data_IF_251864740468
#
_entry.id   IF_251864740468
#
_cell.length_a   1.000
_cell.length_b   1.000
_cell.length_c   1.000
_cell.angle_alpha   90.00
_cell.angle_beta   90.00
_cell.angle_gamma   90.00
#
_symmetry.space_group_name_H-M   'P 1'
#
loop_
_entity.id
_entity.type
_entity.pdbx_description
1 polymer ?
#
# COMPACT_ATOMS: atom_id res chain seq x y z
N UNK A 1 7.42 71.17 -61.04
CA UNK A 1 8.10 69.91 -61.17
C UNK A 1 8.08 68.73 -59.89
N UNK A 2 7.87 67.37 -59.41
CA UNK A 2 7.35 66.89 -58.58
C UNK A 2 6.87 68.03 -57.12
N UNK A 3 5.48 67.48 -56.21
CA UNK A 3 5.70 66.22 -55.54
C UNK A 3 7.01 66.67 -54.49
N UNK A 4 7.14 65.98 -53.28
CA UNK A 4 6.24 65.50 -52.22
C UNK A 4 6.13 66.27 -51.36
N UNK A 5 5.60 65.91 -49.63
CA UNK A 5 4.51 65.41 -49.08
C UNK A 5 3.84 66.07 -48.03
N UNK A 6 2.37 65.20 -47.41
CA UNK A 6 1.94 66.17 -46.07
C UNK A 6 1.87 64.75 -45.11
N UNK A 7 2.85 64.72 -44.44
CA UNK A 7 2.84 63.56 -43.15
C UNK A 7 1.62 63.59 -42.27
N UNK A 8 0.62 62.96 -42.59
CA UNK A 8 -0.29 63.28 -41.37
C UNK A 8 -0.56 61.81 -40.47
N UNK A 9 -0.19 62.67 -39.22
CA UNK A 9 0.40 61.15 -37.99
C UNK A 9 -1.08 60.91 -37.99
N UNK A 10 -1.79 59.63 -38.04
CA UNK A 10 -2.81 58.21 -37.48
C UNK A 10 -2.29 57.75 -36.35
N UNK A 11 -2.92 58.38 -34.91
CA UNK A 11 -2.39 57.62 -33.93
C UNK A 11 -3.75 56.38 -34.03
N UNK A 12 -3.06 55.48 -33.84
CA UNK A 12 -3.94 54.00 -33.96
C UNK A 12 -4.02 53.52 -32.92
N UNK A 13 -5.11 53.44 -31.94
CA UNK A 13 -5.35 52.91 -30.80
C UNK A 13 -5.46 51.50 -30.77
N UNK A 14 -4.86 50.95 -30.45
CA UNK A 14 -5.04 49.61 -30.36
C UNK A 14 -5.66 49.11 -29.10
N UNK A 15 -7.35 48.77 -29.46
CA UNK A 15 -7.48 48.29 -28.58
C UNK A 15 -7.62 46.86 -28.16
N UNK A 16 -6.53 46.36 -27.02
CA UNK A 16 -6.22 44.97 -26.66
C UNK A 16 -7.52 44.33 -25.92
N UNK A 17 -7.90 43.73 -26.94
CA UNK A 17 -9.36 42.77 -26.11
C UNK A 17 -8.47 41.74 -25.48
N UNK A 18 -8.45 41.52 -24.28
CA UNK A 18 -8.23 40.30 -23.07
C UNK A 18 -9.26 39.87 -23.81
N UNK A 19 -9.14 38.44 -24.68
CA UNK A 19 -9.16 37.14 -25.06
C UNK A 19 -9.06 36.43 -23.65
N UNK A 20 -10.26 36.35 -22.56
CA UNK A 20 -10.28 35.39 -21.84
C UNK A 20 -10.33 34.01 -22.23
N UNK A 21 -9.41 33.41 -21.72
CA UNK A 21 -9.26 32.03 -22.36
C UNK A 21 -10.61 30.82 -21.69
N UNK A 22 -11.42 31.14 -22.76
CA UNK A 22 -12.25 30.04 -22.64
C UNK A 22 -12.13 28.78 -21.93
N UNK A 23 -12.36 28.29 -20.70
CA UNK A 23 -11.80 27.30 -19.67
C UNK A 23 -12.59 25.89 -20.06
N UNK A 24 -13.51 26.34 -21.27
CA UNK A 24 -14.31 24.97 -21.59
C UNK A 24 -14.06 24.11 -22.72
N UNK A 25 -12.47 25.01 -22.93
CA UNK A 25 -11.99 24.14 -24.40
C UNK A 25 -10.75 23.03 -23.83
N UNK A 26 -10.43 23.07 -22.36
CA UNK A 26 -9.64 22.56 -21.89
C UNK A 26 -9.73 20.99 -21.98
N UNK A 27 -9.23 19.73 -21.96
CA UNK A 27 -9.66 18.20 -21.78
C UNK A 27 -9.49 18.61 -20.33
N UNK A 28 -10.88 17.76 -19.24
CA UNK A 28 -10.76 18.06 -18.00
C UNK A 28 -9.37 16.94 -17.65
N UNK A 29 -8.79 17.35 -17.08
CA UNK A 29 -7.16 16.62 -16.18
C UNK A 29 -7.33 15.65 -16.01
N UNK A 30 -6.64 14.81 -16.29
CA UNK A 30 -6.88 13.54 -16.04
C UNK A 30 -7.10 13.31 -14.22
N UNK A 31 -8.09 12.50 -13.79
CA UNK A 31 -8.07 12.28 -12.39
C UNK A 31 -7.68 10.90 -12.13
N UNK A 32 -6.71 10.10 -13.04
CA UNK A 32 -6.28 8.81 -13.05
C UNK A 32 -4.90 8.69 -13.18
N UNK A 33 -4.19 7.57 -12.71
CA UNK A 33 -3.21 6.96 -14.08
C UNK A 33 -3.61 6.25 -15.01
N UNK A 34 -5.19 5.65 -14.77
CA UNK A 34 -5.54 4.42 -15.50
C UNK A 34 -6.19 5.62 -16.94
N UNK A 35 -6.60 6.77 -16.48
CA UNK A 35 -7.21 7.75 -17.09
C UNK A 35 -6.41 8.32 -18.48
N UNK A 36 -4.96 8.29 -18.02
CA UNK A 36 -3.38 9.02 -18.66
C UNK A 36 -3.36 7.63 -19.57
N UNK A 37 -3.34 6.17 -19.27
CA UNK A 37 -3.08 5.07 -19.91
C UNK A 37 -3.88 4.95 -21.37
N UNK A 38 -5.17 4.81 -20.39
CA UNK A 38 -6.22 4.52 -21.73
C UNK A 38 -6.35 5.96 -22.55
N UNK A 39 -5.92 7.41 -22.28
CA UNK A 39 -6.00 8.49 -23.53
C UNK A 39 -4.41 7.77 -24.20
N UNK A 40 -3.32 7.66 -23.80
CA UNK A 40 -2.48 7.10 -24.18
C UNK A 40 -1.42 5.84 -23.97
N UNK A 41 -1.74 4.80 -24.60
CA UNK A 41 -1.20 3.42 -24.17
C UNK A 41 0.45 3.65 -24.05
N UNK A 42 0.82 4.25 -25.19
CA UNK A 42 2.50 4.45 -25.46
C UNK A 42 3.52 5.68 -24.13
N UNK A 43 2.14 5.97 -22.98
CA UNK A 43 2.73 6.82 -21.68
C UNK A 43 3.33 5.31 -20.72
N UNK A 44 4.83 6.09 -20.53
CA UNK A 44 5.65 5.34 -19.59
C UNK A 44 5.26 5.19 -18.11
N UNK A 45 5.84 4.81 -16.90
CA UNK A 45 5.85 4.98 -15.95
C UNK A 45 7.03 6.17 -15.58
N UNK A 46 6.22 7.07 -14.26
CA UNK A 46 6.87 8.51 -14.00
C UNK A 46 5.95 9.00 -13.62
N UNK A 47 6.15 10.36 -12.78
CA UNK A 47 5.49 11.33 -12.23
C UNK A 47 4.38 12.08 -13.17
N UNK A 48 3.48 12.36 -12.95
CA UNK A 48 2.06 12.83 -13.98
C UNK A 48 1.15 14.25 -12.96
N UNK A 49 0.94 15.07 -13.45
CA UNK A 49 0.06 16.02 -12.69
C UNK A 49 -0.90 15.64 -12.76
N UNK A 50 -1.92 15.93 -11.94
CA UNK A 50 -2.77 15.22 -11.86
C UNK A 50 -3.95 16.58 -11.46
N UNK A 51 -4.69 16.94 -11.93
CA UNK A 51 -6.34 17.55 -10.73
C UNK A 51 -7.16 16.79 -9.82
N UNK A 52 -6.65 17.20 -8.76
CA UNK A 52 -7.33 16.13 -8.01
C UNK A 52 -8.23 17.45 -7.00
N UNK A 53 -9.57 16.93 -6.90
CA UNK A 53 -10.36 18.35 -6.69
C UNK A 53 -9.81 19.46 -7.65
N UNK A 54 -9.68 20.27 -6.34
CA UNK A 54 -9.24 21.10 -7.36
C UNK A 54 -7.67 21.86 -7.15
N UNK A 55 -6.89 21.01 -6.08
CA UNK A 55 -5.31 21.03 -6.81
C UNK A 55 -4.39 20.19 -8.06
N UNK A 56 -3.42 20.80 -8.32
CA UNK A 56 -2.50 19.99 -9.16
C UNK A 56 -1.67 19.73 -8.72
N UNK A 57 -1.39 17.96 -8.04
CA UNK A 57 -0.90 17.19 -7.36
C UNK A 57 0.03 16.40 -8.52
N UNK A 58 1.56 16.28 -8.06
CA UNK A 58 2.13 15.57 -8.71
C UNK A 58 2.29 14.18 -8.04
N UNK A 59 1.48 12.70 -8.94
CA UNK A 59 1.59 12.07 -8.80
C UNK A 59 1.91 10.59 -9.35
N UNK A 60 2.50 9.22 -8.84
CA UNK A 60 3.49 8.60 -9.74
C UNK A 60 2.53 7.47 -10.11
N UNK A 61 2.64 7.46 -11.31
CA UNK A 61 1.81 6.00 -12.74
C UNK A 61 2.81 5.17 -12.34
N UNK A 62 2.47 3.90 -12.54
CA UNK A 62 2.85 2.87 -12.70
C UNK A 62 2.19 2.34 -14.36
N UNK A 63 2.99 2.94 -14.86
CA UNK A 63 2.54 2.11 -16.35
C UNK A 63 2.38 0.95 -17.33
N UNK A 64 3.27 0.27 -16.61
CA UNK A 64 3.61 -1.04 -17.27
C UNK A 64 3.37 -2.05 -16.37
N UNK A 65 4.00 -3.64 -16.61
CA UNK A 65 2.88 -4.14 -16.28
C UNK A 65 3.04 -4.80 -14.85
N UNK A 66 1.80 -4.76 -14.08
CA UNK A 66 1.81 -4.60 -12.34
C UNK A 66 0.55 -5.10 -12.04
N UNK A 67 0.55 -6.34 -11.24
CA UNK A 67 -1.26 -6.97 -10.54
C UNK A 67 -1.13 -7.83 -12.04
N UNK A 68 -0.57 -7.82 -13.45
CA UNK A 68 -1.45 -8.64 -14.52
C UNK A 68 -2.10 -7.71 -15.36
N UNK A 69 -1.40 -6.48 -15.08
CA UNK A 69 -2.28 -5.08 -15.91
C UNK A 69 -1.67 -3.90 -16.32
N UNK A 70 -1.61 -3.76 -17.47
CA UNK A 70 -0.39 -2.29 -17.54
C UNK A 70 -1.43 -1.18 -18.42
N UNK A 71 -2.52 -1.21 -17.36
CA UNK A 71 -3.92 -0.22 -17.53
C UNK A 71 -3.95 1.16 -17.00
N UNK A 72 -2.30 1.34 -16.23
CA UNK A 72 -2.42 2.55 -15.48
C UNK A 72 -2.63 2.62 -13.99
N UNK A 73 -1.64 2.05 -12.97
CA UNK A 73 -1.72 2.55 -11.67
C UNK A 73 -1.39 3.33 -11.00
N UNK A 74 -2.04 3.80 -10.09
CA UNK A 74 -2.08 5.07 -9.25
C UNK A 74 -1.35 4.56 -7.98
N UNK A 75 -0.59 5.27 -7.57
CA UNK A 75 0.67 5.21 -6.58
C UNK A 75 0.12 5.99 -5.19
N UNK A 76 -0.20 5.30 -4.28
CA UNK A 76 -0.71 6.18 -2.78
C UNK A 76 -0.15 5.71 -1.84
N UNK A 77 0.48 4.63 -1.57
CA UNK A 77 1.65 4.44 -0.79
C UNK A 77 3.17 4.26 -1.10
N UNK A 78 4.32 4.72 -0.38
CA UNK A 78 5.64 4.58 -0.63
C UNK A 78 6.57 4.55 0.79
N UNK A 79 6.69 3.27 1.18
CA UNK A 79 7.85 3.34 2.07
C UNK A 79 8.98 2.83 1.92
N UNK A 80 10.00 2.86 2.02
CA UNK A 80 11.50 2.08 1.97
C UNK A 80 12.52 2.76 3.12
N UNK A 81 12.25 1.76 4.27
CA UNK A 81 13.10 2.19 5.34
C UNK A 81 14.61 2.21 5.22
N UNK A 82 15.42 1.40 4.11
CA UNK A 82 16.82 1.38 3.52
C UNK A 82 17.14 2.67 2.89
N UNK A 83 16.03 3.50 3.05
CA UNK A 83 16.59 4.41 2.67
C UNK A 83 16.19 5.99 3.71
N UNK A 84 17.82 6.36 4.34
CA UNK A 84 17.83 6.98 5.46
C UNK A 84 17.02 8.48 5.76
N UNK A 85 16.37 8.87 4.34
CA UNK A 85 15.75 9.93 4.75
C UNK A 85 14.42 9.88 4.86
N UNK A 86 13.63 8.98 4.89
CA UNK A 86 12.34 8.39 4.95
C UNK A 86 12.38 8.19 6.39
N UNK A 87 11.45 8.70 7.36
CA UNK A 87 10.55 8.36 8.16
C UNK A 87 9.41 7.22 8.52
N UNK A 88 9.29 6.73 9.31
CA UNK A 88 7.62 6.02 9.49
C UNK A 88 6.55 6.85 9.23
N UNK A 89 5.68 6.24 8.90
CA UNK A 89 4.53 6.97 8.57
C UNK A 89 3.81 7.22 9.92
N UNK A 90 2.72 8.30 10.24
CA UNK A 90 2.17 8.72 11.12
C UNK A 90 0.97 7.79 12.01
N UNK A 91 0.97 7.25 12.76
CA UNK A 91 0.99 5.92 13.50
C UNK A 91 1.65 4.91 13.70
N UNK A 92 2.53 5.10 13.35
CA UNK A 92 3.51 3.63 13.27
C UNK A 92 4.80 4.89 13.92
N UNK A 93 5.58 3.39 14.72
CA UNK A 93 6.70 3.92 15.45
C UNK A 93 8.15 3.52 14.93
N UNK A 94 9.25 4.63 14.54
CA UNK A 94 10.49 3.60 14.60
C UNK A 94 11.41 3.09 15.26
N UNK A 95 11.33 2.11 14.97
CA UNK A 95 12.70 0.75 15.57
C UNK A 95 13.68 0.62 14.61
N UNK A 96 14.90 0.83 15.65
CA UNK A 96 16.06 0.81 14.78
C UNK A 96 16.80 -0.47 15.30
N UNK A 97 17.26 -1.30 14.76
CA UNK A 97 18.61 -2.78 15.06
C UNK A 97 19.70 -2.61 14.48
N UNK A 98 21.14 -2.65 14.53
CA UNK A 98 22.36 -2.18 13.91
C UNK A 98 21.50 -1.33 12.97
N UNK A 99 21.99 -2.04 11.53
CA UNK A 99 21.77 -0.92 10.25
C UNK A 99 20.03 -1.41 9.86
N UNK A 100 19.16 -1.99 10.48
CA UNK A 100 17.92 -1.92 9.99
C UNK A 100 17.09 -0.93 10.64
N UNK A 101 16.17 -0.67 9.75
CA UNK A 101 15.24 0.59 10.13
C UNK A 101 13.99 -0.45 9.86
N UNK A 102 12.82 0.10 10.64
CA UNK A 102 11.24 -0.73 10.20
C UNK A 102 10.47 0.39 11.29
N UNK A 103 9.23 -0.10 10.72
CA UNK A 103 8.01 0.51 11.77
C UNK A 103 7.45 -0.28 11.87
N UNK A 104 6.42 -0.62 13.22
CA UNK A 104 6.17 -2.01 14.07
C UNK A 104 5.09 -0.55 15.16
N UNK A 105 4.41 -1.39 15.63
CA UNK A 105 3.01 -0.68 16.94
C UNK A 105 3.81 0.38 18.05
N UNK A 106 2.94 1.07 18.51
CA UNK A 106 3.46 2.18 18.99
C UNK A 106 4.42 1.26 20.53
N UNK A 107 5.40 2.25 20.94
CA UNK A 107 6.41 1.44 22.36
C UNK A 107 5.14 1.23 23.45
N UNK A 108 5.22 0.02 23.73
CA UNK A 108 4.34 -0.40 25.12
C UNK A 108 2.60 -0.41 24.71
N UNK A 109 2.87 -0.43 22.78
CA UNK A 109 1.13 -1.39 22.87
C UNK A 109 0.86 -2.33 23.85
N UNK A 110 -0.72 -2.39 24.07
CA UNK A 110 -0.68 -3.42 25.12
C UNK A 110 -1.46 -4.90 24.31
N UNK A 111 -1.86 -5.51 25.25
CA UNK A 111 -2.36 -6.65 24.38
C UNK A 111 -3.59 -6.51 23.41
N UNK A 112 -3.71 -7.58 22.36
CA UNK A 112 -4.73 -7.00 21.74
C UNK A 112 -4.54 -5.81 21.09
N UNK A 113 -4.25 -5.48 20.41
CA UNK A 113 -3.64 -3.87 20.00
C UNK A 113 -3.38 -3.75 18.59
N UNK A 114 -3.46 -2.81 17.75
CA UNK A 114 -3.22 -2.59 17.03
C UNK A 114 -2.95 -1.18 16.55
N UNK A 115 -1.59 -0.78 15.85
CA UNK A 115 -1.52 0.74 15.27
C UNK A 115 -2.00 0.57 14.06
N UNK A 116 -1.77 2.09 13.38
CA UNK A 116 -2.12 1.94 11.71
C UNK A 116 -1.85 3.40 11.67
N UNK A 117 -1.74 3.11 10.43
CA UNK A 117 -1.61 4.79 9.33
C UNK A 117 -2.42 4.46 8.03
N UNK A 118 -3.10 5.73 7.83
CA UNK A 118 -3.94 6.01 6.46
C UNK A 118 -3.48 6.45 5.33
N UNK A 119 -3.40 6.19 3.97
CA UNK A 119 -2.92 6.31 2.79
C UNK A 119 -3.92 7.03 1.77
N UNK A 120 -4.06 8.82 1.65
CA UNK A 120 -4.74 8.69 1.31
C UNK A 120 -4.91 8.41 -0.29
N UNK A 121 -6.76 7.99 -0.91
CA UNK A 121 -7.47 7.48 -2.36
C UNK A 121 -6.62 8.98 -3.05
N UNK A 122 -6.62 9.99 -2.40
CA UNK A 122 -6.47 11.26 -2.66
C UNK A 122 -7.72 11.51 -3.79
N UNK A 123 -9.03 11.32 -3.44
CA UNK A 123 -10.73 10.84 -3.92
C UNK A 123 -10.72 10.27 -5.14
N UNK A 124 -9.22 9.64 -5.52
CA UNK A 124 -9.15 8.63 -6.57
C UNK A 124 -10.22 7.53 -6.70
N UNK A 125 -11.29 6.90 -7.60
CA UNK A 125 -11.99 5.95 -7.61
C UNK A 125 -11.38 5.14 -8.10
N UNK A 126 -11.35 4.28 -7.58
CA UNK A 126 -10.59 2.68 -7.82
C UNK A 126 -11.48 1.00 -7.53
N UNK A 127 -11.15 0.17 -7.97
CA UNK A 127 -11.95 -0.93 -7.83
C UNK A 127 -11.13 -2.05 -7.49
N UNK A 128 -9.37 -1.67 -7.68
CA UNK A 128 -8.31 -2.88 -7.63
C UNK A 128 -6.93 -2.32 -6.87
N UNK A 129 -6.68 -2.76 -5.79
CA UNK A 129 -5.65 -2.45 -5.52
C UNK A 129 -4.48 -3.51 -5.85
N UNK A 130 -3.06 -3.42 -6.15
CA UNK A 130 -2.06 -3.99 -6.54
C UNK A 130 -0.99 -3.22 -5.21
N UNK A 131 -0.31 -4.04 -4.52
CA UNK A 131 0.57 -3.71 -3.45
C UNK A 131 1.35 -4.73 -3.14
N UNK A 132 2.75 -4.36 -2.42
CA UNK A 132 3.91 -5.00 -2.05
C UNK A 132 4.13 -4.56 -0.88
N UNK A 133 4.67 -5.38 0.59
CA UNK A 133 4.72 -5.01 1.51
C UNK A 133 5.55 -6.12 2.39
N UNK A 134 6.97 -5.74 2.95
CA UNK A 134 7.75 -6.24 3.60
C UNK A 134 7.73 -6.00 4.94
N UNK A 135 7.95 -7.08 5.68
CA UNK A 135 8.50 -6.40 7.03
C UNK A 135 9.43 -7.40 7.96
N UNK A 136 9.70 -7.45 8.89
CA UNK A 136 10.52 -8.38 9.55
C UNK A 136 9.67 -8.78 10.82
N UNK A 137 9.95 -10.14 11.59
CA UNK A 137 9.42 -10.45 12.75
C UNK A 137 10.01 -10.50 13.60
N UNK A 138 9.48 -9.86 14.75
CA UNK A 138 10.10 -9.30 15.82
C UNK A 138 9.54 -10.24 16.72
N UNK A 139 10.54 -11.10 17.69
CA UNK A 139 10.48 -11.76 19.12
C UNK A 139 9.01 -12.68 18.88
N UNK A 140 8.27 -12.97 19.50
CA UNK A 140 7.48 -14.40 19.45
C UNK A 140 6.16 -14.30 18.64
N UNK A 141 5.83 -13.28 17.81
CA UNK A 141 4.30 -13.68 16.93
C UNK A 141 3.73 -15.28 16.67
N UNK A 142 2.49 -15.47 17.28
CA UNK A 142 1.54 -16.80 16.15
C UNK A 142 0.96 -16.91 15.10
N UNK A 143 0.94 -15.77 14.94
CA UNK A 143 -0.07 -15.36 13.39
C UNK A 143 -1.26 -15.38 13.22
N UNK A 144 -1.85 -16.01 14.15
CA UNK A 144 -3.38 -16.28 14.59
C UNK A 144 -3.24 -16.75 15.68
N UNK A 145 -3.68 -16.33 17.40
CA UNK A 145 -3.26 -17.19 18.56
C UNK A 145 -4.72 -18.03 18.69
N UNK A 146 -4.16 -19.08 18.39
CA UNK A 146 -5.64 -20.18 18.87
C UNK A 146 -4.74 -20.59 20.62
N UNK A 147 -5.10 -20.07 21.29
CA UNK A 147 -4.83 -20.05 22.97
C UNK A 147 -6.12 -21.12 23.43
N UNK A 148 -5.54 -22.39 23.33
CA UNK A 148 -6.20 -23.64 23.88
C UNK A 148 -8.00 -23.57 23.66
N UNK A 149 -8.63 -23.54 22.28
CA UNK A 149 -9.97 -23.41 22.65
C UNK A 149 -10.45 -22.72 22.79
N UNK A 150 -10.04 -21.25 23.59
CA UNK A 150 -10.39 -19.80 23.72
C UNK A 150 -10.62 -19.41 22.31
N UNK A 151 -11.51 -19.13 21.63
CA UNK A 151 -11.44 -18.41 19.96
C UNK A 151 -12.00 -16.84 20.27
N UNK A 152 -10.79 -16.32 21.29
CA UNK A 152 -11.40 -14.97 22.16
C UNK A 152 -10.08 -14.08 21.50
N UNK A 153 -8.94 -14.40 21.01
CA UNK A 153 -8.92 -13.36 19.76
C UNK A 153 -10.13 -12.72 18.79
N UNK A 154 -10.50 -11.98 19.15
CA UNK A 154 -11.57 -11.34 18.45
C UNK A 154 -11.79 -11.68 17.06
N UNK A 155 -12.25 -12.50 16.48
CA UNK A 155 -12.67 -12.53 15.04
C UNK A 155 -12.89 -11.37 14.22
N UNK A 156 -12.94 -10.27 14.55
CA UNK A 156 -14.03 -9.11 13.69
C UNK A 156 -12.76 -8.36 13.33
N UNK A 157 -13.14 -7.77 12.20
CA UNK A 157 -12.09 -6.87 11.50
C UNK A 157 -11.69 -6.13 11.98
N UNK A 158 -12.25 -5.29 13.23
CA UNK A 158 -12.09 -4.28 13.69
C UNK A 158 -10.62 -4.10 14.87
N UNK A 159 -10.82 -5.65 15.51
CA UNK A 159 -9.54 -5.97 16.43
C UNK A 159 -8.05 -6.07 16.13
N UNK A 160 -7.25 -6.78 16.90
CA UNK A 160 -6.06 -7.31 16.73
C UNK A 160 -6.01 -8.82 16.22
N UNK A 161 -6.87 -9.22 14.73
CA UNK A 161 -7.38 -10.40 14.65
C UNK A 161 -6.10 -11.43 14.18
N UNK A 162 -5.32 -10.84 14.23
CA UNK A 162 -3.63 -11.26 13.21
C UNK A 162 -2.13 -10.61 14.38
N UNK A 163 -1.03 -11.68 14.16
CA UNK A 163 0.24 -11.05 14.44
C UNK A 163 0.86 -10.29 13.35
N UNK A 164 1.01 -9.43 12.87
CA UNK A 164 1.25 -8.88 11.08
C UNK A 164 0.52 -7.65 11.00
N UNK A 165 0.24 -7.82 9.59
CA UNK A 165 -0.25 -6.31 8.81
C UNK A 165 -1.60 -6.62 8.12
N UNK A 166 -2.56 -5.89 8.52
CA UNK A 166 -3.81 -5.82 8.31
C UNK A 166 -3.98 -4.85 7.17
N UNK A 167 -4.57 -4.56 6.09
CA UNK A 167 -4.77 -3.69 4.86
C UNK A 167 -6.34 -3.63 4.74
N UNK A 168 -7.04 -2.99 4.84
CA UNK A 168 -8.36 -2.40 4.63
C UNK A 168 -8.98 -1.33 4.25
N UNK A 169 -10.08 -0.72 4.02
CA UNK A 169 -10.43 0.34 3.91
C UNK A 169 -11.97 0.68 3.88
N UNK A 170 -12.55 2.13 4.18
CA UNK A 170 -13.96 2.26 4.25
C UNK A 170 -14.38 2.53 5.66
N UNK A 171 -15.55 2.85 6.13
CA UNK A 171 -16.16 2.94 7.34
C UNK A 171 -17.52 2.23 7.03
N UNK A 172 -17.76 1.13 7.59
CA UNK A 172 -17.59 0.08 8.29
C UNK A 172 -16.07 -0.65 7.35
N UNK A 173 -15.22 -0.63 8.46
CA UNK A 173 -14.04 -1.30 7.60
C UNK A 173 -13.71 -2.94 7.09
N UNK A 174 -13.56 -2.69 5.53
CA UNK A 174 -13.08 -4.10 5.06
C UNK A 174 -12.22 -4.84 4.63
N UNK A 175 -11.87 -5.27 3.98
CA UNK A 175 -10.87 -6.56 4.16
C UNK A 175 -9.76 -6.47 2.57
N UNK A 176 -8.68 -5.67 2.49
CA UNK A 176 -7.86 -5.70 1.26
C UNK A 176 -7.36 -6.88 1.51
N UNK A 177 -6.00 -6.63 1.85
CA UNK A 177 -5.04 -8.59 2.34
C UNK A 177 -4.11 -8.34 3.52
N UNK A 178 -3.66 -9.42 3.91
CA UNK A 178 -2.92 -9.28 5.74
C UNK A 178 -1.75 -10.24 5.35
N UNK A 179 -0.91 -9.71 6.08
CA UNK A 179 0.56 -10.87 6.41
C UNK A 179 0.01 -11.23 7.92
N UNK A 180 0.47 -12.41 7.56
CA UNK A 180 0.75 -12.77 9.35
C UNK A 180 2.42 -13.45 9.84
N UNK A 181 2.96 -12.79 10.70
CA UNK A 181 4.23 -13.63 11.28
C UNK A 181 3.88 -14.55 12.44
N UNK A 182 4.40 -15.85 12.34
CA UNK A 182 4.75 -16.84 13.52
C UNK A 182 6.03 -16.71 14.01
N UNK A 183 6.20 -17.63 15.16
CA UNK A 183 7.54 -18.17 15.63
C UNK A 183 8.41 -19.12 14.88
N UNK A 184 7.74 -20.20 14.35
CA UNK A 184 8.41 -21.46 14.18
C UNK A 184 7.72 -21.19 12.69
N UNK A 185 9.11 -21.95 12.18
CA UNK A 185 8.76 -22.54 9.96
C UNK A 185 8.08 -24.06 10.21
N UNK A 186 8.27 -24.36 11.41
CA UNK A 186 8.15 -26.12 11.67
C UNK A 186 6.75 -26.65 12.86
N UNK A 187 6.22 -27.38 11.88
CA UNK A 187 5.42 -28.32 12.78
C UNK A 187 5.88 -29.35 13.77
N UNK A 188 5.29 -29.22 15.19
CA UNK A 188 5.72 -30.26 16.18
C UNK A 188 4.67 -29.78 17.25
N UNK A 189 5.02 -31.16 18.16
CA UNK A 189 4.61 -31.15 19.27
C UNK A 189 4.37 -29.51 20.13
N UNK A 190 5.08 -28.86 19.88
CA UNK A 190 5.65 -27.79 20.79
C UNK A 190 5.06 -26.18 19.89
N UNK A 191 5.08 -26.56 18.48
CA UNK A 191 5.00 -25.08 17.59
C UNK A 191 3.93 -25.36 17.02
N UNK A 192 3.18 -26.18 17.20
CA UNK A 192 1.69 -26.28 16.31
C UNK A 192 0.45 -25.69 16.35
N UNK A 193 1.09 -24.42 17.53
CA UNK A 193 0.36 -23.30 17.79
C UNK A 193 0.88 -21.54 17.32
N UNK A 194 2.15 -21.97 16.17
CA UNK A 194 2.96 -21.03 16.53
C UNK A 194 3.79 -20.79 15.31
N UNK A 195 2.58 -21.16 14.56
CA UNK A 195 3.53 -21.94 12.71
C UNK A 195 2.01 -20.82 12.07
N UNK A 196 2.64 -20.42 11.12
CA UNK A 196 1.47 -20.41 9.43
C UNK A 196 0.39 -21.11 9.34
N UNK A 197 -0.30 -20.45 9.07
CA UNK A 197 -1.05 -21.33 8.14
C UNK A 197 -0.88 -22.47 7.40
N UNK A 198 -0.35 -21.84 6.73
CA UNK A 198 0.27 -22.14 5.49
C UNK A 198 1.52 -23.21 5.59
N UNK A 199 1.92 -23.20 6.45
CA UNK A 199 3.27 -24.15 7.46
C UNK A 199 2.84 -25.56 7.02
N UNK A 200 4.02 -26.06 5.94
CA UNK A 200 3.75 -28.06 5.74
C UNK A 200 3.54 -28.54 6.92
N UNK A 201 2.71 -29.21 6.78
CA UNK A 201 1.86 -30.48 8.21
C UNK A 201 1.02 -29.49 8.72
N UNK A 202 0.26 -28.39 9.21
CA UNK A 202 -0.30 -27.60 9.23
C UNK A 202 -1.33 -28.26 9.32
N UNK A 203 -2.47 -28.23 10.54
CA UNK A 203 -3.60 -28.74 9.92
C UNK A 203 -4.92 -27.78 10.55
N UNK A 204 -4.69 -26.79 10.80
CA UNK A 204 -5.34 -25.48 10.80
C UNK A 204 -6.70 -24.94 9.73
N UNK A 205 -7.37 -24.65 9.87
CA UNK A 205 -8.61 -24.86 9.11
C UNK A 205 -8.13 -23.60 7.92
N UNK A 206 -8.91 -24.04 6.33
CA UNK A 206 -7.95 -23.36 5.31
C UNK A 206 -8.11 -21.88 5.14
N UNK A 207 -7.06 -20.88 5.08
CA UNK A 207 -6.61 -19.71 5.22
C UNK A 207 -6.58 -19.87 3.94
N UNK A 208 -7.10 -17.99 3.73
CA UNK A 208 -6.58 -17.80 2.32
C UNK A 208 -5.44 -17.93 1.70
N UNK A 209 -4.63 -17.84 0.62
CA UNK A 209 -3.46 -18.40 -0.34
C UNK A 209 -2.50 -17.19 -0.23
N UNK A 210 -1.85 -16.66 1.14
CA UNK A 210 -1.25 -15.12 0.99
C UNK A 210 -0.65 -14.84 2.23
N UNK A 211 0.45 -16.07 2.54
CA UNK A 211 1.10 -15.89 3.78
C UNK A 211 2.33 -16.08 3.97
N UNK A 212 3.12 -15.51 4.71
CA UNK A 212 5.00 -15.77 4.46
C UNK A 212 5.50 -15.34 5.09
N UNK A 213 7.09 -16.00 5.75
CA UNK A 213 7.43 -16.38 7.62
C UNK A 213 8.73 -16.16 7.10
N UNK A 214 10.07 -15.66 7.86
CA UNK A 214 11.23 -15.95 8.50
C UNK A 214 11.88 -14.73 9.77
N UNK A 215 12.89 -14.80 10.18
CA UNK A 215 13.30 -13.84 11.44
C UNK A 215 14.70 -12.82 10.76
N UNK A 216 15.26 -13.30 9.74
CA UNK A 216 16.46 -13.07 9.21
C UNK A 216 15.72 -12.76 7.56
N UNK A 217 15.23 -13.37 7.29
CA UNK A 217 14.84 -12.96 5.63
C UNK A 217 13.60 -12.02 5.72
N UNK A 218 13.37 -11.27 4.59
CA UNK A 218 11.72 -10.49 4.83
C UNK A 218 10.81 -11.32 4.53
N UNK A 219 9.84 -11.41 5.51
CA UNK A 219 8.35 -11.66 5.51
C UNK A 219 8.07 -11.14 3.98
N UNK A 220 7.39 -12.23 3.08
CA UNK A 220 6.39 -11.83 1.67
C UNK A 220 7.69 -12.03 0.62
N UNK A 221 9.09 -11.72 0.29
CA UNK A 221 9.74 -11.50 -0.39
C UNK A 221 9.72 -12.77 -1.59
N UNK A 222 9.31 -13.58 -1.56
CA UNK A 222 9.73 -15.12 -2.03
C UNK A 222 10.48 -15.66 -1.99
N UNK A 223 11.36 -15.09 -1.50
CA UNK A 223 12.92 -16.02 -1.60
C UNK A 223 13.36 -17.06 -0.65
N UNK A 224 14.76 -17.47 -0.92
CA UNK A 224 14.90 -18.46 0.33
C UNK A 224 14.54 -19.50 1.21
N UNK A 225 12.76 -19.82 0.74
CA UNK A 225 12.26 -20.15 1.59
C UNK A 225 12.48 -21.75 1.61
N UNK A 226 12.15 -22.36 2.98
CA UNK A 226 12.64 -23.82 3.41
C UNK A 226 11.44 -24.85 3.11
N UNK A 227 12.04 -25.93 3.19
CA UNK A 227 10.87 -26.74 2.44
C UNK A 227 9.90 -26.75 3.79
N UNK A 228 9.44 -26.53 4.42
CA UNK A 228 8.47 -26.28 5.16
C UNK A 228 7.45 -24.92 5.23
N UNK A 229 8.25 -23.97 4.38
CA UNK A 229 7.72 -22.41 4.02
C UNK A 229 7.25 -22.37 2.24
N UNK A 230 7.29 -23.78 1.85
CA UNK A 230 6.67 -23.62 0.27
C UNK A 230 5.57 -23.76 -0.15
N UNK A 231 4.70 -23.79 0.48
CA UNK A 231 2.84 -23.51 0.47
C UNK A 231 3.10 -21.55 0.34
N UNK A 232 3.48 -21.37 1.46
CA UNK A 232 3.49 -19.89 2.05
C UNK A 232 4.45 -18.99 0.67
N UNK A 233 5.56 -19.70 0.23
CA UNK A 233 6.42 -18.84 -1.04
C UNK A 233 6.03 -19.33 -2.17
N UNK A 234 5.00 -19.85 -2.12
CA UNK A 234 4.38 -20.47 -3.46
C UNK A 234 2.92 -19.48 -4.29
N UNK A 235 2.65 -18.88 -2.92
CA UNK A 235 1.51 -18.14 -3.13
C UNK A 235 1.24 -17.14 -4.64
N UNK A 236 0.09 -17.21 -5.01
CA UNK A 236 0.24 -16.42 -6.60
C UNK A 236 0.03 -14.99 -6.42
N UNK A 237 1.36 -14.45 -7.06
CA UNK A 237 1.28 -12.51 -7.09
C UNK A 237 2.59 -12.46 -6.68
N UNK A 238 3.23 -13.21 -5.80
CA UNK A 238 4.59 -13.02 -4.88
C UNK A 238 5.23 -11.96 -5.94
N UNK A 239 5.90 -10.75 -5.58
CA UNK A 239 6.07 -10.38 -4.02
C UNK A 239 4.66 -9.18 -4.17
N UNK A 240 3.98 -9.52 -5.09
CA UNK A 240 2.42 -8.28 -4.87
C UNK A 240 1.53 -9.34 -4.43
N UNK A 241 0.43 -8.51 -3.97
CA UNK A 241 -0.71 -8.81 -3.41
C UNK A 241 -1.51 -7.66 -4.59
N UNK A 242 -2.50 -8.99 -4.92
CA UNK A 242 -3.89 -8.01 -5.96
C UNK A 242 -5.42 -8.43 -5.28
N UNK A 243 -5.74 -7.35 -5.43
CA UNK A 243 -7.38 -7.45 -4.56
C UNK A 243 -8.07 -6.41 -5.43
N UNK A 244 -8.93 -7.02 -6.67
CA UNK A 244 -10.16 -6.77 -6.68
C UNK A 244 -11.27 -6.51 -5.69
N UNK A 245 -12.02 -5.69 -5.58
CA UNK A 245 -13.27 -5.13 -4.82
C UNK A 245 -14.43 -5.60 -5.16
N UNK A 246 -14.37 -5.51 -6.57
CA UNK A 246 -15.89 -6.23 -7.36
C UNK A 246 -17.27 -4.94 -7.28
N UNK A 247 -16.42 -3.66 -6.46
CA UNK A 247 -17.21 -2.22 -6.44
C UNK A 247 -15.88 -1.14 -6.65
N UNK A 248 -16.55 -0.32 -7.23
CA UNK A 248 -15.47 1.37 -7.18
C UNK A 248 -16.14 1.80 -5.93
N UNK A 249 -14.91 2.68 -5.08
CA UNK A 249 -14.83 3.73 -4.15
C UNK A 249 -13.90 4.50 -4.35
N UNK A 250 -13.75 5.22 -3.38
CA UNK A 250 -12.68 6.11 -3.58
C UNK A 250 -12.35 6.38 -2.16
N UNK A 251 -12.79 5.20 -0.75
CA UNK A 251 -12.09 5.26 0.78
C UNK A 251 -10.12 5.22 0.51
N UNK A 252 -9.84 5.78 1.83
CA UNK A 252 -8.92 5.59 1.68
C UNK A 252 -8.09 4.43 2.23
N UNK A 253 -7.00 3.68 2.41
CA UNK A 253 -6.35 2.58 2.79
C UNK A 253 -5.72 2.90 4.05
N UNK A 254 -6.00 2.08 5.02
CA UNK A 254 -5.58 1.95 6.18
C UNK A 254 -4.45 0.83 6.02
N UNK A 255 -3.44 1.09 6.60
CA UNK A 255 -2.05 -0.18 7.42
C UNK A 255 -2.53 -0.19 8.68
N UNK A 256 -2.70 -1.24 9.17
CA UNK A 256 -2.61 -1.42 10.92
C UNK A 256 -1.65 -2.95 10.76
N UNK A 257 -0.72 -1.89 11.62
CA UNK A 257 0.13 -3.26 12.18
C UNK A 257 -0.39 -3.34 14.21
N UNK A 258 -0.61 -4.79 13.73
CA UNK A 258 -1.59 -5.79 14.43
C UNK A 258 -0.78 -7.10 15.81
N UNK A 259 -1.16 -7.25 16.74
CA UNK A 259 -0.42 -8.10 17.89
C UNK A 259 -1.33 -8.74 18.76
N UNK A 260 -1.52 -9.77 19.37
CA UNK A 260 -2.16 -10.23 20.62
C UNK A 260 -1.70 -10.15 21.64
N UNK A 261 -0.52 -10.22 21.65
CA UNK A 261 0.11 -9.79 22.62
C UNK A 261 0.94 -8.42 22.70
N UNK A 262 1.46 -7.73 23.75
CA UNK A 262 2.61 -6.45 23.81
C UNK A 262 3.45 -6.29 23.02
N UNK A 263 3.38 -5.14 22.06
CA UNK A 263 4.42 -4.89 21.28
C UNK A 263 6.09 -5.11 21.71
N UNK A 264 6.24 -5.29 23.07
CA UNK A 264 7.45 -5.50 23.58
C UNK A 264 7.53 -7.28 23.64
N UNK A 265 6.43 -8.52 23.55
CA UNK A 265 6.35 -9.53 23.48
C UNK A 265 6.44 -9.97 21.95
N UNK A 266 5.80 -9.28 20.92
CA UNK A 266 5.55 -9.59 19.10
C UNK A 266 5.23 -8.07 18.92
N UNK A 267 6.13 -8.13 17.60
CA UNK A 267 5.58 -7.18 16.51
C UNK A 267 5.66 -7.67 15.03
N UNK A 268 5.66 -6.97 14.09
CA UNK A 268 5.41 -6.87 12.55
C UNK A 268 5.97 -5.66 11.89
N UNK A 269 7.39 -5.71 11.92
CA UNK A 269 8.33 -4.30 11.51
C UNK A 269 8.07 -3.97 10.28
N UNK A 270 7.32 -3.11 9.60
CA UNK A 270 7.14 -3.02 7.78
C UNK A 270 8.62 -1.82 7.75
N UNK A 271 8.99 -2.13 7.16
CA UNK A 271 10.27 -1.58 6.44
C UNK A 271 9.92 -0.92 4.85
N UNK A 272 9.14 -2.10 4.31
CA UNK A 272 9.05 -1.42 2.82
C UNK A 272 7.30 -1.33 2.59
N UNK A 273 6.49 -0.89 1.86
CA UNK A 273 5.56 -0.43 1.28
C UNK A 273 5.35 -0.03 0.05
N UNK A 274 4.61 -0.57 -1.26
CA UNK A 274 4.72 0.46 -2.42
C UNK A 274 2.91 -0.31 -2.62
N UNK A 275 2.28 0.48 -2.81
CA UNK A 275 0.55 0.90 -2.99
C UNK A 275 0.44 1.36 -3.94
N UNK A 276 -0.93 0.75 -4.72
CA UNK A 276 -1.54 1.54 -6.35
C UNK A 276 -2.90 0.78 -6.00
N UNK A 277 -3.48 1.81 -6.96
CA UNK A 277 -5.44 1.73 -6.98
C UNK A 277 -5.30 2.46 -8.31
N UNK A 278 -6.31 1.04 -9.34
CA UNK A 278 -7.05 1.27 -10.34
C UNK A 278 -8.80 1.01 -10.60
#
# INVERSE_FOLDING_TARGET
>A
MKLENLVTFAVLFAVFTSVSADDSRRPPSPSSCHEIKKANPRRGSGIYYMKIENEVLPVYCHMDLLCNSNDGWTRIASLNMNDKSQSCPSGLTLYTSGNIRACGRRSRAPDASCDSTIFSSMGIRYSQVCGSVYAYQYNSPDAYAIYAGKTNIQSRIDSAYIDGVSITHGTPRKHIWSLMAAQSEKVTRHTKNYVCPCTAGNAQPKLPSFIGYHTTDPLWDGKNCRNNEVNCCKAHGLPWFHKNLGYTTNDDIELRICGDQSQTDEDARVFFIDMFVK
#
